data_IF_999913774326
#
_entry.id   IF_999913774326
#
_cell.length_a   1.000
_cell.length_b   1.000
_cell.length_c   1.000
_cell.angle_alpha   90.00
_cell.angle_beta   90.00
_cell.angle_gamma   90.00
#
_symmetry.space_group_name_H-M   'P 1'
#
loop_
_entity.id
_entity.type
_entity.pdbx_description
1 polymer ?
#
# COMPACT_ATOMS: atom_id res chain seq x y z
N UNK A 1 -58.60 -21.61 -19.06
CA UNK A 1 -58.79 -20.90 -18.92
C UNK A 1 -57.99 -19.52 -19.16
N UNK A 2 -57.89 -19.41 -20.79
CA UNK A 2 -58.54 -17.94 -20.80
C UNK A 2 -57.76 -16.90 -20.36
N UNK A 3 -57.15 -15.42 -20.57
CA UNK A 3 -56.54 -14.86 -21.99
C UNK A 3 -57.13 -13.53 -22.41
N UNK A 4 -56.42 -12.96 -22.59
CA UNK A 4 -56.48 -11.62 -23.44
C UNK A 4 -56.73 -10.12 -23.00
N UNK A 5 -56.10 -9.44 -23.60
CA UNK A 5 -56.52 -7.85 -23.63
C UNK A 5 -54.60 -7.45 -23.66
N UNK A 6 -54.57 -6.42 -24.18
CA UNK A 6 -54.42 -5.72 -25.73
C UNK A 6 -55.75 -4.70 -25.53
N UNK A 7 -55.73 -3.63 -25.68
CA UNK A 7 -54.56 -2.95 -26.89
C UNK A 7 -54.16 -1.73 -26.84
N UNK A 8 -53.12 -1.25 -27.75
CA UNK A 8 -52.75 0.15 -28.78
C UNK A 8 -53.10 1.53 -28.38
N UNK A 9 -52.12 2.29 -28.74
CA UNK A 9 -52.42 3.11 -29.52
C UNK A 9 -51.36 4.68 -29.27
N UNK A 10 -50.77 5.41 -30.01
CA UNK A 10 -50.07 5.65 -31.34
C UNK A 10 -49.54 6.68 -31.47
N UNK A 11 -48.78 7.17 -32.62
CA UNK A 11 -48.22 8.90 -33.04
C UNK A 11 -46.88 9.15 -32.81
N UNK A 12 -45.97 8.74 -33.66
CA UNK A 12 -46.01 9.93 -34.98
C UNK A 12 -45.55 11.07 -34.33
N UNK A 13 -44.22 11.82 -34.59
CA UNK A 13 -43.23 11.40 -35.81
C UNK A 13 -42.22 12.93 -36.26
N UNK A 14 -41.09 12.53 -37.13
CA UNK A 14 -40.98 13.37 -38.20
C UNK A 14 -38.86 13.14 -38.25
N UNK A 15 -39.24 13.43 -39.48
CA UNK A 15 -37.81 13.21 -40.56
C UNK A 15 -37.00 14.00 -40.49
N UNK A 16 -36.32 13.93 -41.09
CA UNK A 16 -34.64 15.10 -41.19
C UNK A 16 -34.05 14.55 -42.08
N UNK A 17 -33.79 15.08 -43.03
CA UNK A 17 -33.91 14.54 -44.57
C UNK A 17 -32.61 15.53 -45.59
N UNK A 18 -31.13 15.29 -45.20
CA UNK A 18 -30.49 16.11 -46.16
C UNK A 18 -29.22 15.27 -46.29
N UNK A 19 -28.77 15.00 -47.21
CA UNK A 19 -28.61 15.48 -48.77
C UNK A 19 -27.32 15.61 -49.49
N UNK A 20 -27.48 14.65 -50.95
CA UNK A 20 -26.38 14.17 -51.64
C UNK A 20 -25.37 15.54 -51.52
N UNK A 21 -23.92 15.24 -51.30
CA UNK A 21 -22.68 15.53 -51.90
C UNK A 21 -21.40 15.08 -52.49
N UNK A 22 -21.73 14.54 -53.51
CA UNK A 22 -20.55 13.82 -54.08
C UNK A 22 -19.68 14.59 -54.71
N UNK A 23 -18.16 14.32 -54.01
CA UNK A 23 -16.88 14.98 -54.63
C UNK A 23 -16.33 14.03 -55.17
N UNK A 24 -16.01 13.52 -56.27
CA UNK A 24 -15.41 12.62 -56.42
C UNK A 24 -13.80 13.89 -57.04
N UNK A 25 -12.90 12.97 -56.22
CA UNK A 25 -11.46 13.78 -56.31
C UNK A 25 -10.74 12.33 -56.05
N UNK A 26 -9.56 12.15 -57.43
CA UNK A 26 -8.99 11.40 -57.32
C UNK A 26 -7.71 11.57 -56.84
N UNK A 27 -7.77 10.86 -56.12
CA UNK A 27 -5.65 10.47 -55.29
C UNK A 27 -5.15 9.04 -55.66
N UNK A 28 -3.99 9.33 -56.16
CA UNK A 28 -3.54 7.92 -56.85
C UNK A 28 -2.01 8.10 -55.85
N UNK A 29 -1.83 6.84 -54.54
CA UNK A 29 -0.62 6.55 -54.40
C UNK A 29 -0.57 7.54 -52.78
N UNK A 30 -0.47 7.17 -51.54
CA UNK A 30 0.05 7.49 -50.29
C UNK A 30 0.07 5.80 -49.65
N UNK A 31 0.16 4.55 -50.10
CA UNK A 31 -0.02 3.24 -49.24
C UNK A 31 1.44 2.64 -48.74
N UNK A 32 2.41 3.51 -48.69
CA UNK A 32 3.52 3.46 -48.29
C UNK A 32 3.65 4.05 -46.91
N UNK A 33 3.32 5.13 -46.42
CA UNK A 33 3.17 5.90 -45.03
C UNK A 33 2.76 5.56 -44.17
N UNK A 34 1.20 5.19 -44.05
CA UNK A 34 0.61 4.38 -43.50
C UNK A 34 1.16 2.76 -42.63
N UNK A 35 1.24 2.09 -44.18
CA UNK A 35 2.12 0.16 -43.73
C UNK A 35 3.57 0.80 -43.11
N UNK A 36 4.38 1.70 -42.89
CA UNK A 36 5.21 2.21 -42.49
C UNK A 36 5.31 2.33 -40.72
N UNK A 37 4.53 3.09 -40.38
CA UNK A 37 3.47 3.43 -38.71
C UNK A 37 2.65 2.36 -38.29
N UNK A 38 1.95 1.49 -38.72
CA UNK A 38 1.50 0.35 -38.26
C UNK A 38 2.46 -0.76 -37.39
N UNK A 39 3.40 -0.61 -38.72
CA UNK A 39 4.37 -1.86 -38.36
C UNK A 39 5.51 -1.20 -37.47
N UNK A 40 5.54 -0.22 -36.90
CA UNK A 40 6.53 0.59 -36.32
C UNK A 40 5.59 0.95 -35.01
N UNK A 41 4.53 0.89 -34.69
CA UNK A 41 3.44 0.44 -33.32
C UNK A 41 3.51 -0.59 -32.80
N UNK A 42 3.57 -1.74 -34.35
CA UNK A 42 3.36 -3.28 -33.73
C UNK A 42 4.77 -3.87 -32.79
N UNK A 43 5.88 -3.42 -33.64
CA UNK A 43 7.62 -3.55 -32.84
C UNK A 43 7.29 -3.02 -31.58
N UNK A 44 6.57 -1.88 -31.48
CA UNK A 44 6.96 -1.33 -30.16
C UNK A 44 6.06 -1.93 -29.03
N UNK A 45 4.38 -2.63 -29.45
CA UNK A 45 4.20 -3.01 -28.32
C UNK A 45 4.39 -4.66 -28.24
N UNK A 46 4.65 -5.17 -29.24
CA UNK A 46 5.63 -7.08 -29.14
C UNK A 46 6.78 -6.77 -27.90
N UNK A 47 7.81 -5.77 -27.88
CA UNK A 47 8.96 -5.22 -27.01
C UNK A 47 8.19 -4.93 -25.72
N UNK A 48 7.87 -3.94 -25.88
CA UNK A 48 6.65 -3.43 -24.68
C UNK A 48 6.19 -4.82 -23.69
N UNK A 49 4.94 -5.72 -24.54
CA UNK A 49 4.74 -6.90 -24.00
C UNK A 49 6.05 -7.94 -23.55
N UNK A 50 6.74 -8.30 -24.22
CA UNK A 50 8.23 -9.00 -23.87
C UNK A 50 8.84 -8.20 -22.07
N UNK A 51 9.13 -6.80 -22.39
CA UNK A 51 9.56 -6.30 -21.22
C UNK A 51 8.80 -6.44 -19.90
N UNK A 52 8.00 -6.02 -20.10
CA UNK A 52 6.50 -6.43 -19.04
C UNK A 52 6.60 -7.37 -18.25
N UNK A 53 6.45 -8.91 -19.44
CA UNK A 53 6.89 -10.34 -19.49
C UNK A 53 7.83 -10.24 -17.89
N UNK A 54 9.02 -10.28 -18.77
CA UNK A 54 10.72 -9.86 -17.91
C UNK A 54 10.31 -10.05 -16.21
N UNK A 55 9.93 -8.09 -16.55
CA UNK A 55 9.87 -7.10 -15.67
C UNK A 55 8.81 -8.42 -14.37
N UNK A 56 8.09 -8.78 -14.86
CA UNK A 56 7.26 -9.50 -14.13
C UNK A 56 7.55 -11.12 -13.64
N UNK A 57 8.74 -11.41 -14.03
CA UNK A 57 9.51 -12.75 -13.73
C UNK A 57 10.29 -12.30 -12.62
N UNK A 58 10.97 -11.38 -12.92
CA UNK A 58 11.94 -11.17 -11.72
C UNK A 58 10.60 -10.46 -10.85
N UNK A 59 9.75 -9.89 -10.45
CA UNK A 59 9.14 -9.31 -8.89
C UNK A 59 8.57 -10.68 -8.95
N UNK A 60 8.11 -11.61 -9.46
CA UNK A 60 7.79 -12.63 -8.66
C UNK A 60 8.74 -13.78 -8.39
N UNK A 61 9.56 -13.77 -8.94
CA UNK A 61 11.30 -14.24 -8.17
C UNK A 61 11.59 -13.89 -6.67
N UNK A 62 11.50 -12.27 -7.12
CA UNK A 62 12.36 -11.40 -5.65
C UNK A 62 11.00 -11.72 -4.45
N UNK A 63 9.83 -11.63 -4.70
CA UNK A 63 8.41 -11.70 -3.90
C UNK A 63 8.74 -13.26 -3.43
N UNK A 64 9.19 -14.35 -4.09
CA UNK A 64 9.27 -15.93 -3.60
C UNK A 64 10.76 -15.80 -2.70
N UNK A 65 11.51 -15.25 -3.21
CA UNK A 65 13.17 -14.82 -2.38
C UNK A 65 12.66 -14.39 -0.69
N UNK A 66 11.72 -13.31 -0.96
CA UNK A 66 11.65 -12.74 0.47
C UNK A 66 10.67 -13.40 1.49
N UNK A 67 9.33 -14.27 0.77
CA UNK A 67 8.98 -15.16 1.34
C UNK A 67 10.09 -16.41 2.34
N UNK A 68 10.27 -17.11 1.00
CA UNK A 68 11.57 -17.89 1.74
C UNK A 68 12.17 -17.33 2.59
N UNK A 69 12.78 -16.12 3.02
CA UNK A 69 13.69 -15.62 3.84
C UNK A 69 12.61 -15.20 5.56
N UNK A 70 11.70 -14.88 4.98
CA UNK A 70 10.62 -15.22 6.26
C UNK A 70 10.11 -16.50 7.00
N UNK A 71 9.76 -17.30 5.62
CA UNK A 71 9.89 -18.63 6.27
C UNK A 71 11.19 -19.18 6.86
N UNK A 72 12.35 -18.96 6.52
CA UNK A 72 13.75 -19.39 7.47
C UNK A 72 13.62 -18.95 8.54
N UNK A 73 13.20 -17.16 9.22
CA UNK A 73 13.26 -16.81 9.99
C UNK A 73 12.29 -16.98 11.09
N UNK A 74 11.28 -18.31 11.13
CA UNK A 74 10.52 -18.55 11.76
C UNK A 74 8.92 -17.36 12.00
N UNK A 75 9.04 -16.48 11.09
CA UNK A 75 8.54 -14.78 11.30
C UNK A 75 7.13 -15.11 10.25
N UNK A 76 6.90 -16.56 9.37
CA UNK A 76 5.95 -16.18 8.17
C UNK A 76 4.35 -16.11 8.25
N UNK A 77 3.87 -16.87 9.50
CA UNK A 77 2.92 -17.16 9.92
C UNK A 77 1.98 -16.27 10.43
N UNK A 78 3.10 -14.60 11.18
CA UNK A 78 1.92 -13.86 11.81
C UNK A 78 2.59 -12.83 11.55
N UNK A 79 3.87 -12.41 11.02
CA UNK A 79 4.18 -10.68 10.93
C UNK A 79 4.09 -10.13 9.52
N UNK A 80 4.10 -11.18 8.42
CA UNK A 80 3.65 -10.03 7.94
C UNK A 80 2.78 -10.22 6.57
N UNK A 81 1.91 -9.65 6.04
CA UNK A 81 0.29 -10.07 5.54
C UNK A 81 0.96 -9.73 4.01
N UNK A 82 1.12 -10.65 3.54
CA UNK A 82 1.54 -10.60 1.83
C UNK A 82 0.48 -11.29 0.48
N UNK A 83 -0.56 -11.84 1.44
CA UNK A 83 -1.51 -12.72 0.73
C UNK A 83 -2.10 -12.39 -0.62
N UNK A 84 -2.89 -10.52 -0.62
CA UNK A 84 -3.75 -9.94 -1.50
C UNK A 84 -2.78 -10.00 -2.49
N UNK A 85 -1.59 -9.04 -2.10
CA UNK A 85 -0.16 -8.70 -3.38
C UNK A 85 -0.09 -10.04 -3.91
N UNK A 86 0.85 -10.86 -3.53
CA UNK A 86 0.64 -12.13 -4.59
C UNK A 86 -0.24 -12.39 -5.26
N UNK A 87 -1.78 -12.53 -4.78
CA UNK A 87 -2.16 -13.17 -5.74
C UNK A 87 -2.60 -12.11 -6.48
N UNK A 88 -2.72 -11.21 -6.21
CA UNK A 88 -2.77 -9.98 -7.43
C UNK A 88 -2.24 -9.73 -8.45
N UNK A 89 -0.38 -9.85 -8.10
CA UNK A 89 0.45 -9.90 -9.14
C UNK A 89 0.55 -11.44 -10.13
N UNK A 90 0.52 -12.44 -9.39
CA UNK A 90 0.26 -13.33 -9.85
C UNK A 90 -0.93 -13.88 -11.02
N UNK A 91 -2.01 -12.71 -10.78
CA UNK A 91 -3.31 -12.64 -11.89
C UNK A 91 -2.72 -11.82 -12.73
N UNK A 92 -2.16 -10.35 -12.59
CA UNK A 92 -1.59 -10.07 -13.67
C UNK A 92 -0.30 -11.25 -14.65
N UNK A 93 0.44 -11.69 -13.90
CA UNK A 93 1.51 -12.40 -14.42
C UNK A 93 0.97 -13.53 -15.54
N UNK A 94 -0.31 -14.12 -15.03
CA UNK A 94 -1.33 -14.83 -15.88
C UNK A 94 -1.98 -14.28 -17.21
N UNK A 95 -2.00 -12.64 -17.03
CA UNK A 95 -2.77 -12.24 -18.49
C UNK A 95 -1.21 -11.78 -19.05
N UNK A 96 -0.32 -11.25 -18.24
CA UNK A 96 0.84 -10.92 -19.61
C UNK A 96 0.94 -12.09 -20.30
N UNK A 97 1.00 -13.05 -19.32
CA UNK A 97 1.98 -14.18 -20.46
C UNK A 97 0.62 -14.87 -21.41
N UNK A 98 -0.43 -14.19 -21.18
CA UNK A 98 -1.66 -14.93 -22.01
C UNK A 98 -2.01 -13.94 -23.00
N UNK A 99 -1.11 -12.92 -22.77
CA UNK A 99 -1.30 -11.22 -23.63
C UNK A 99 -0.19 -11.72 -24.98
N UNK A 100 1.40 -12.14 -24.14
CA UNK A 100 2.42 -12.63 -24.71
C UNK A 100 2.19 -13.50 -25.90
N UNK A 101 1.85 -14.79 -25.62
CA UNK A 101 1.33 -15.84 -26.75
C UNK A 101 0.14 -15.73 -27.03
N UNK A 102 -0.36 -15.02 -28.13
CA UNK A 102 -1.45 -14.23 -29.01
C UNK A 102 -0.59 -13.49 -29.68
N UNK A 103 -0.70 -14.00 -31.14
CA UNK A 103 -0.59 -13.34 -32.10
C UNK A 103 -0.90 -11.38 -32.05
N UNK A 104 0.50 -10.81 -32.44
CA UNK A 104 0.26 -9.12 -32.37
C UNK A 104 -0.35 -8.25 -33.32
N UNK A 105 -1.29 -9.03 -34.01
CA UNK A 105 -1.73 -8.13 -35.26
C UNK A 105 -3.33 -7.52 -34.57
N UNK A 106 -3.40 -7.55 -33.08
CA UNK A 106 -4.80 -7.55 -32.28
C UNK A 106 -4.66 -6.11 -31.37
N UNK A 107 -4.83 -5.23 -32.22
CA UNK A 107 -5.08 -3.57 -31.28
C UNK A 107 -5.42 -3.81 -30.15
N UNK A 108 -6.48 -4.76 -29.97
CA UNK A 108 -6.97 -5.40 -28.29
C UNK A 108 -5.91 -5.33 -27.51
N UNK A 109 -5.07 -6.14 -28.02
CA UNK A 109 -3.89 -6.73 -26.46
C UNK A 109 -2.78 -5.46 -26.30
N UNK A 110 -2.36 -4.09 -27.14
CA UNK A 110 -1.85 -2.99 -26.81
C UNK A 110 -2.67 -2.38 -26.06
N UNK A 111 -4.21 -2.27 -25.86
CA UNK A 111 -5.04 -1.83 -25.15
C UNK A 111 -4.54 -2.33 -23.44
N UNK A 112 -4.81 -3.91 -23.94
CA UNK A 112 -4.64 -4.51 -22.65
C UNK A 112 -3.93 -4.42 -21.64
N UNK A 113 -2.63 -4.87 -22.64
CA UNK A 113 -1.16 -4.44 -21.93
C UNK A 113 -0.89 -2.70 -21.17
N UNK A 114 -1.56 -1.90 -22.10
CA UNK A 114 -1.87 -0.34 -21.53
C UNK A 114 -2.25 -0.46 -20.55
N UNK A 115 -3.63 -1.15 -20.06
CA UNK A 115 -4.44 -1.33 -18.82
C UNK A 115 -4.06 -2.13 -17.85
N UNK A 116 -3.30 -2.71 -18.33
CA UNK A 116 -2.51 -3.76 -16.63
C UNK A 116 -2.34 -3.21 -15.44
N UNK A 117 -2.50 -3.66 -14.45
CA UNK A 117 -2.19 -2.80 -13.32
C UNK A 117 -0.69 -3.84 -12.78
N UNK A 118 0.05 -4.10 -13.96
CA UNK A 118 1.38 -4.36 -13.46
C UNK A 118 2.44 -3.30 -13.70
N UNK A 119 2.36 -1.87 -13.48
CA UNK A 119 2.89 -0.83 -13.54
C UNK A 119 2.82 -0.80 -12.20
N UNK A 120 1.66 -0.83 -11.36
CA UNK A 120 1.26 -0.49 -10.38
C UNK A 120 1.95 -1.47 -9.10
N UNK A 121 1.92 -3.11 -9.59
CA UNK A 121 2.62 -3.84 -8.81
C UNK A 121 3.82 -3.56 -8.58
N UNK A 122 4.54 -3.02 -9.93
CA UNK A 122 6.63 -2.96 -9.87
C UNK A 122 6.33 -1.79 -9.02
N UNK A 123 5.66 -0.57 -9.35
CA UNK A 123 5.86 1.08 -8.25
C UNK A 123 5.88 0.29 -6.94
N UNK A 124 4.72 -0.14 -6.28
CA UNK A 124 4.54 -0.58 -5.23
C UNK A 124 5.95 -1.81 -4.39
N UNK A 125 6.36 -2.70 -5.40
CA UNK A 125 7.37 -3.33 -4.83
C UNK A 125 8.53 -2.63 -4.91
N UNK A 126 8.49 -1.87 -5.77
CA UNK A 126 10.32 -1.21 -5.82
C UNK A 126 10.11 -0.08 -4.87
N UNK A 127 8.90 0.65 -4.21
CA UNK A 127 9.20 1.56 -3.10
C UNK A 127 9.05 0.52 -2.08
N UNK A 128 8.45 -0.60 -1.94
CA UNK A 128 8.74 -1.38 -0.60
C UNK A 128 9.60 -2.16 -0.53
N UNK A 129 10.69 -1.91 -1.31
CA UNK A 129 12.08 -2.43 -1.17
C UNK A 129 13.32 -1.18 -0.88
N UNK A 130 12.25 0.14 -0.58
CA UNK A 130 13.08 1.14 0.25
C UNK A 130 12.11 1.48 1.57
N UNK A 131 11.20 0.46 1.85
CA UNK A 131 10.74 0.78 3.03
C UNK A 131 11.57 -0.05 4.15
N UNK A 132 11.59 -0.11 5.94
CA UNK A 132 12.01 -1.38 6.39
C UNK A 132 10.78 -1.23 7.18
N UNK A 133 10.91 -3.02 7.76
CA UNK A 133 9.97 -3.81 9.03
C UNK A 133 8.71 -3.21 7.76
N UNK A 134 8.31 -4.11 7.25
CA UNK A 134 6.99 -4.67 6.06
C UNK A 134 6.38 -5.62 7.35
N UNK A 135 5.11 -4.73 7.42
CA UNK A 135 4.30 -5.89 8.18
C UNK A 135 3.16 -6.26 6.96
N UNK A 136 2.86 -5.74 5.94
CA UNK A 136 1.79 -5.54 5.06
C UNK A 136 1.96 -5.01 3.92
N UNK A 137 1.66 -5.75 2.62
CA UNK A 137 1.48 -5.22 1.43
C UNK A 137 -0.21 -5.19 1.18
N UNK A 138 -1.05 -4.04 0.80
CA UNK A 138 -2.03 -4.45 0.23
C UNK A 138 -2.77 -4.56 1.45
N UNK A 139 -2.94 -4.07 2.82
CA UNK A 139 -3.90 -3.92 3.80
C UNK A 139 -4.97 -2.96 4.01
N UNK A 140 -5.95 -3.79 4.12
CA UNK A 140 -7.33 -2.86 4.70
C UNK A 140 -7.24 -2.77 5.89
N UNK A 141 -7.94 -1.22 6.64
CA UNK A 141 -7.91 -0.71 7.50
C UNK A 141 -9.35 -0.60 7.86
N UNK A 142 -10.05 -0.77 9.08
CA UNK A 142 -11.27 -0.36 9.67
C UNK A 142 -11.34 0.80 10.39
N UNK A 143 -12.60 1.83 10.63
CA UNK A 143 -12.59 2.80 11.99
C UNK A 143 -14.07 3.25 11.89
N UNK A 144 -14.40 3.60 13.08
CA UNK A 144 -15.46 4.37 12.92
C UNK A 144 -15.29 5.78 13.27
N UNK A 145 -15.88 6.95 13.02
CA UNK A 145 -15.75 8.23 12.85
C UNK A 145 -15.79 8.78 13.68
N UNK A 146 -16.68 8.51 14.70
CA UNK A 146 -17.60 8.80 15.83
C UNK A 146 -17.17 8.12 17.54
N UNK A 147 -16.04 6.74 17.12
CA UNK A 147 -16.21 6.54 18.63
C UNK A 147 -14.96 6.74 19.24
N UNK A 148 -14.94 7.44 19.95
CA UNK A 148 -13.69 8.14 20.83
C UNK A 148 -12.68 7.13 21.34
N UNK A 149 -12.79 5.85 21.79
CA UNK A 149 -11.41 4.84 21.60
C UNK A 149 -10.93 4.16 20.03
N UNK A 150 -9.86 4.52 20.09
CA UNK A 150 -9.11 4.65 18.80
C UNK A 150 -8.98 3.19 18.94
N UNK A 151 -8.52 2.39 17.45
CA UNK A 151 -8.40 1.39 17.22
C UNK A 151 -6.83 0.56 17.23
N UNK A 152 -6.70 0.17 18.48
CA UNK A 152 -5.54 -0.79 18.66
C UNK A 152 -5.44 -1.50 17.30
N UNK A 153 -3.68 -1.26 16.78
CA UNK A 153 -3.58 -2.19 15.73
C UNK A 153 -4.44 -2.47 14.66
N UNK A 154 -5.14 -2.09 14.24
CA UNK A 154 -6.54 -2.30 12.85
C UNK A 154 -7.77 -3.53 13.58
N UNK A 155 -7.48 -3.97 15.06
CA UNK A 155 -8.74 -4.77 15.45
C UNK A 155 -9.36 -4.23 15.97
N UNK A 156 -10.79 -4.30 15.41
CA UNK A 156 -12.31 -3.65 16.44
C UNK A 156 -12.50 -4.45 17.43
N UNK A 157 -12.33 -4.45 18.50
CA UNK A 157 -12.46 -5.25 19.87
C UNK A 157 -14.16 -4.95 19.88
N UNK A 158 -14.92 -4.49 19.62
CA UNK A 158 -16.41 -4.54 19.98
C UNK A 158 -16.99 -5.85 19.21
N UNK A 159 -17.42 -7.18 19.76
CA UNK A 159 -18.42 -7.68 19.28
C UNK A 159 -19.79 -7.25 19.40
N UNK A 160 -20.36 -6.77 18.57
CA UNK A 160 -21.28 -5.87 18.36
C UNK A 160 -22.04 -5.72 17.15
N UNK A 161 -23.47 -5.64 16.71
CA UNK A 161 -23.92 -5.47 15.60
C UNK A 161 -23.85 -4.53 14.40
N UNK A 162 -22.89 -4.52 13.63
CA UNK A 162 -22.89 -4.00 11.90
C UNK A 162 -23.62 -2.90 12.13
N UNK A 163 -22.39 -1.50 12.58
CA UNK A 163 -22.14 -0.05 11.81
C UNK A 163 -21.60 -0.44 10.82
N UNK A 164 -22.00 0.49 9.91
CA UNK A 164 -20.67 0.79 8.47
C UNK A 164 -19.52 1.28 9.20
N UNK A 165 -18.27 0.40 9.36
CA UNK A 165 -17.20 0.79 9.52
C UNK A 165 -17.04 1.20 8.31
N UNK A 166 -16.20 2.22 8.25
CA UNK A 166 -15.20 2.85 7.01
C UNK A 166 -14.02 2.47 7.01
N UNK A 167 -13.25 1.87 6.09
CA UNK A 167 -12.19 1.73 5.72
C UNK A 167 -11.58 2.22 4.14
N UNK A 168 -10.27 1.92 4.50
CA UNK A 168 -9.22 2.40 3.79
C UNK A 168 -8.10 1.01 3.52
N UNK A 169 -7.11 1.54 2.52
CA UNK A 169 -6.11 0.71 1.98
C UNK A 169 -4.78 1.21 1.65
N UNK A 170 -3.89 0.64 2.76
CA UNK A 170 -2.89 1.23 2.60
C UNK A 170 -1.91 0.05 1.73
N UNK A 171 -1.28 0.33 0.68
CA UNK A 171 -0.43 -0.55 -0.39
C UNK A 171 0.51 -1.20 0.35
N UNK A 172 1.59 -0.08 1.12
CA UNK A 172 2.34 -0.75 1.76
C UNK A 172 2.48 -0.65 3.34
N UNK A 173 2.62 -1.41 4.43
CA UNK A 173 2.63 -0.93 5.98
C UNK A 173 4.09 -1.19 6.29
N UNK A 174 4.87 -0.10 6.79
CA UNK A 174 5.81 -0.72 7.16
C UNK A 174 6.38 0.42 8.48
N UNK A 175 7.73 0.46 9.05
CA UNK A 175 7.82 0.63 10.38
C UNK A 175 7.08 -0.09 11.27
N UNK A 176 6.87 -1.05 11.29
CA UNK A 176 6.24 -1.90 12.21
C UNK A 176 4.90 -1.37 12.70
N UNK A 177 4.36 -1.14 11.37
CA UNK A 177 2.92 -0.10 11.20
C UNK A 177 2.65 1.31 11.23
N UNK A 178 4.02 2.07 12.17
CA UNK A 178 4.33 3.61 12.23
C UNK A 178 3.96 3.86 11.09
N UNK A 179 4.20 3.72 9.83
CA UNK A 179 4.23 4.26 8.65
C UNK A 179 3.33 3.26 7.49
N UNK A 180 2.79 4.26 7.06
CA UNK A 180 1.66 3.85 6.27
C UNK A 180 1.69 4.49 4.64
N UNK A 181 1.88 3.42 3.42
CA UNK A 181 2.45 4.05 2.24
C UNK A 181 1.04 3.80 1.21
N UNK A 182 0.67 4.54 0.37
CA UNK A 182 -0.04 5.05 -0.37
C UNK A 182 1.04 5.06 -1.91
N UNK A 183 0.41 4.06 -2.88
CA UNK A 183 1.54 4.23 -4.37
C UNK A 183 0.33 4.56 -5.21
N UNK A 184 0.71 5.52 -6.06
CA UNK A 184 -0.28 5.91 -7.28
C UNK A 184 0.12 6.12 -8.68
N UNK A 185 -0.25 4.93 -9.19
CA UNK A 185 0.44 5.65 -10.83
C UNK A 185 -0.69 5.95 -11.78
N UNK A 186 -1.35 7.26 -10.56
CA UNK A 186 -2.39 8.13 -11.71
C UNK A 186 -1.33 9.12 -12.17
N UNK A 187 -1.56 9.79 -13.70
CA UNK A 187 -1.03 10.74 -14.16
C UNK A 187 -1.53 12.14 -14.09
N UNK A 188 -0.75 13.45 -14.03
CA UNK A 188 -1.43 14.18 -13.87
C UNK A 188 -3.34 14.79 -15.05
N UNK A 189 -3.23 14.29 -15.89
CA UNK A 189 -4.35 13.97 -16.71
C UNK A 189 -5.33 13.03 -15.86
N UNK A 190 -5.35 12.25 -15.33
CA UNK A 190 -6.10 11.52 -14.00
C UNK A 190 -6.00 12.00 -13.47
N UNK A 191 -5.59 13.13 -12.47
CA UNK A 191 -6.10 13.56 -11.34
C UNK A 191 -6.85 14.91 -11.85
N UNK A 192 -6.45 15.72 -12.49
CA UNK A 192 -7.12 16.88 -13.46
C UNK A 192 -8.89 15.89 -13.57
N UNK A 193 -8.63 14.82 -14.19
CA UNK A 193 -10.12 14.33 -15.01
C UNK A 193 -10.96 13.99 -13.23
N UNK A 194 -10.11 13.67 -12.33
CA UNK A 194 -11.01 13.36 -10.73
C UNK A 194 -11.35 14.25 -10.55
N UNK A 195 -10.60 15.63 -10.51
CA UNK A 195 -10.48 16.74 -10.24
C UNK A 195 -12.10 17.51 -10.68
N UNK A 196 -11.69 17.61 -11.88
CA UNK A 196 -13.04 18.10 -12.90
C UNK A 196 -14.55 17.20 -12.42
N UNK A 197 -14.18 16.22 -12.27
CA UNK A 197 -15.28 15.27 -12.39
C UNK A 197 -16.09 15.17 -10.52
N UNK A 198 -15.40 15.78 -9.81
CA UNK A 198 -15.19 16.37 -8.71
C UNK A 198 -16.14 17.82 -8.67
N UNK A 199 -16.38 18.42 -9.62
CA UNK A 199 -16.46 20.17 -9.85
C UNK A 199 -15.48 21.06 -8.78
N UNK A 200 -14.53 20.67 -8.86
CA UNK A 200 -13.50 21.26 -7.91
C UNK A 200 -12.74 22.35 -8.18
N UNK A 201 -12.96 23.38 -7.93
CA UNK A 201 -13.11 24.60 -8.36
C UNK A 201 -11.86 25.58 -7.49
N UNK A 202 -9.89 25.97 -8.12
CA UNK A 202 -9.15 25.77 -6.75
C UNK A 202 -9.22 27.18 -5.90
N UNK A 203 -10.06 28.10 -6.63
CA UNK A 203 -10.26 29.54 -5.93
C UNK A 203 -11.20 29.82 -4.87
N UNK A 204 -11.87 28.66 -4.44
CA UNK A 204 -12.79 29.27 -3.39
C UNK A 204 -13.10 29.22 -2.14
N UNK A 205 -12.06 30.32 -1.42
CA UNK A 205 -11.70 30.82 -0.03
C UNK A 205 -13.45 30.82 0.62
N UNK A 206 -13.87 29.61 0.80
CA UNK A 206 -15.35 29.41 1.45
C UNK A 206 -15.00 29.55 2.30
N UNK A 207 -15.30 30.40 3.57
CA UNK A 207 -15.04 30.34 5.05
C UNK A 207 -15.97 29.79 6.03
N UNK A 208 -16.79 28.69 5.12
CA UNK A 208 -17.82 27.72 5.77
C UNK A 208 -17.43 26.44 6.74
N UNK A 209 -16.95 26.65 8.08
CA UNK A 209 -16.36 25.67 8.40
C UNK A 209 -17.95 24.78 9.00
N UNK A 210 -18.62 24.13 7.97
CA UNK A 210 -19.71 23.50 8.75
C UNK A 210 -19.26 22.07 8.83
N UNK A 211 -19.19 21.96 10.13
CA UNK A 211 -19.15 20.98 11.04
C UNK A 211 -20.20 19.75 10.50
N UNK A 212 -20.61 19.19 10.06
CA UNK A 212 -21.97 18.19 9.74
C UNK A 212 -21.58 17.30 8.44
N UNK A 213 -21.10 17.56 7.28
CA UNK A 213 -21.53 17.27 5.78
C UNK A 213 -20.48 15.79 5.94
N UNK A 214 -20.78 14.65 5.87
CA UNK A 214 -20.01 13.68 5.47
C UNK A 214 -20.08 13.33 3.71
N UNK A 215 -19.12 14.35 3.19
CA UNK A 215 -18.93 13.99 1.62
C UNK A 215 -18.34 14.97 1.08
N UNK A 216 -18.08 16.36 1.65
CA UNK A 216 -17.83 17.10 0.39
C UNK A 216 -16.53 16.78 -0.71
N UNK A 217 -17.14 16.26 -2.10
CA UNK A 217 -16.63 16.61 -3.31
C UNK A 217 -15.54 15.85 -3.53
N UNK A 218 -14.43 15.48 -2.62
CA UNK A 218 -12.96 15.11 -2.92
C UNK A 218 -13.67 13.43 -3.67
N UNK A 219 -13.02 13.45 -5.27
CA UNK A 219 -12.69 12.48 -5.78
C UNK A 219 -11.61 11.45 -5.93
N UNK A 220 -11.56 10.32 -6.48
CA UNK A 220 -10.36 9.38 -6.70
C UNK A 220 -9.17 9.93 -5.92
N UNK A 221 -7.98 10.04 -6.61
CA UNK A 221 -6.58 10.12 -5.53
C UNK A 221 -7.12 10.89 -4.22
N UNK A 222 -7.87 12.11 -4.06
CA UNK A 222 -7.48 13.15 -3.18
C UNK A 222 -8.06 12.37 -2.00
N UNK A 223 -9.73 11.94 -2.51
CA UNK A 223 -10.70 10.94 -1.23
C UNK A 223 -10.10 10.24 -0.76
N UNK A 224 -9.27 9.28 -1.81
CA UNK A 224 -8.40 7.92 -1.02
C UNK A 224 -7.45 8.22 0.08
N UNK A 225 -6.56 9.40 -0.21
CA UNK A 225 -5.46 10.14 0.38
C UNK A 225 -6.60 10.43 2.10
N UNK A 226 -7.38 11.36 1.73
CA UNK A 226 -8.15 11.68 2.68
C UNK A 226 -8.73 10.97 3.80
N UNK A 227 -9.23 9.79 3.00
CA UNK A 227 -9.65 8.31 3.66
C UNK A 227 -8.59 7.96 4.90
N UNK A 228 -7.53 7.83 4.02
CA UNK A 228 -6.52 6.75 4.87
C UNK A 228 -5.65 8.04 5.41
N UNK A 229 -5.65 8.99 5.66
CA UNK A 229 -5.69 9.96 6.87
C UNK A 229 -6.58 10.01 8.09
N UNK A 230 -7.80 9.56 7.79
CA UNK A 230 -8.64 9.48 9.06
C UNK A 230 -8.43 8.47 9.30
N UNK A 231 -8.63 7.24 8.29
CA UNK A 231 -7.76 5.94 9.29
C UNK A 231 -6.51 5.76 10.28
N UNK A 232 -5.37 6.62 9.37
CA UNK A 232 -4.45 6.72 10.70
C UNK A 232 -4.45 7.40 11.46
N UNK A 233 -5.31 8.58 11.42
CA UNK A 233 -5.84 9.21 12.60
C UNK A 233 -6.59 8.69 13.70
N UNK A 234 -7.13 7.40 13.33
CA UNK A 234 -8.12 6.60 14.33
C UNK A 234 -7.39 5.01 14.61
N UNK A 235 -6.93 4.85 13.99
CA UNK A 235 -5.45 4.11 14.34
C UNK A 235 -4.12 4.30 15.12
N UNK A 236 -4.08 3.51 16.20
CA UNK A 236 -3.30 3.53 17.35
C UNK A 236 -1.79 2.22 17.16
N UNK A 237 -0.73 2.37 16.41
CA UNK A 237 0.14 1.07 16.30
C UNK A 237 1.41 2.07 17.86
N UNK A 238 1.49 0.94 19.00
CA UNK A 238 2.99 1.20 19.60
C UNK A 238 2.14 2.81 20.61
N UNK A 239 0.99 2.63 20.57
CA UNK A 239 0.42 4.22 21.27
C UNK A 239 0.78 5.19 20.21
N UNK A 240 0.59 5.04 19.28
CA UNK A 240 1.45 6.32 18.04
C UNK A 240 0.53 6.32 17.04
N UNK A 241 0.18 7.12 16.26
CA UNK A 241 -0.95 7.21 14.90
C UNK A 241 0.40 7.25 13.86
N UNK A 242 0.12 5.60 13.23
CA UNK A 242 0.86 5.48 11.82
C UNK A 242 1.11 7.37 11.32
N UNK A 243 2.51 7.61 10.37
CA UNK A 243 2.43 8.41 8.98
C UNK A 243 2.08 7.97 8.21
N UNK A 244 1.90 9.07 7.21
CA UNK A 244 1.22 8.94 5.63
C UNK A 244 2.45 9.28 5.00
N UNK A 245 2.70 8.49 4.09
CA UNK A 245 3.24 8.57 2.67
C UNK A 245 2.65 8.52 1.36
N UNK A 246 2.64 9.61 0.58
CA UNK A 246 1.95 8.75 -0.80
C UNK A 246 3.29 9.29 -1.86
N UNK A 247 3.12 8.25 -2.79
CA UNK A 247 4.57 7.90 -4.02
C UNK A 247 3.43 8.11 -4.78
N UNK A 248 3.86 9.44 -5.87
CA UNK A 248 4.03 9.49 -7.09
C UNK A 248 4.50 9.30 -8.19
N UNK A 249 4.97 8.23 -8.97
CA UNK A 249 6.12 8.02 -9.67
C UNK A 249 5.93 8.33 -10.91
N UNK A 250 4.39 9.13 -11.52
CA UNK A 250 4.09 9.37 -12.84
C UNK A 250 3.68 11.26 -12.87
N UNK A 251 3.87 11.69 -11.61
CA UNK A 251 3.56 13.19 -11.15
C UNK A 251 5.18 13.50 -11.02
N UNK A 252 5.86 14.79 -11.74
CA UNK A 252 6.92 15.26 -11.48
C UNK A 252 6.77 16.30 -9.97
N UNK A 253 7.82 16.54 -9.13
CA UNK A 253 8.15 17.77 -7.69
C UNK A 253 7.03 19.46 -8.28
N UNK A 254 7.16 19.67 -9.66
CA UNK A 254 6.73 20.65 -10.15
C UNK A 254 5.61 20.47 -11.35
N UNK A 255 4.13 19.49 -10.73
CA UNK A 255 3.34 19.80 -12.47
C UNK A 255 2.90 20.73 -13.48
N UNK A 256 3.13 20.53 -14.56
CA UNK A 256 2.44 21.03 -15.25
C UNK A 256 1.02 21.72 -15.22
N UNK A 257 0.29 20.99 -14.89
CA UNK A 257 -0.90 21.71 -14.66
C UNK A 257 -1.02 22.14 -12.86
N UNK A 258 -1.36 23.76 -13.02
CA UNK A 258 -1.31 24.28 -11.39
C UNK A 258 -2.09 23.99 -10.41
N UNK A 259 -3.76 23.38 -11.27
CA UNK A 259 -4.65 22.10 -10.57
C UNK A 259 -4.01 21.15 -9.56
N UNK A 260 -2.85 20.43 -10.86
CA UNK A 260 -2.30 18.90 -9.56
C UNK A 260 -1.36 19.75 -8.72
N UNK A 261 -0.46 20.54 -8.67
CA UNK A 261 0.03 21.73 -7.99
C UNK A 261 -0.76 21.98 -6.41
N UNK A 262 -1.82 22.42 -6.55
CA UNK A 262 -2.28 22.71 -5.66
C UNK A 262 -3.15 21.65 -4.98
N UNK A 263 -3.47 20.94 -5.51
CA UNK A 263 -4.31 19.56 -5.02
C UNK A 263 -3.03 18.79 -4.54
N UNK A 264 -1.94 18.85 -4.61
CA UNK A 264 -0.81 17.93 -3.75
C UNK A 264 -0.67 19.12 -2.75
N UNK A 265 -0.42 20.35 -2.96
CA UNK A 265 -0.34 21.10 -1.66
C UNK A 265 -1.48 20.94 -0.50
N UNK A 266 -2.51 21.02 -0.67
CA UNK A 266 -3.46 20.65 -0.24
C UNK A 266 -3.32 19.10 0.83
N UNK A 267 -2.87 17.53 -0.20
CA UNK A 267 -2.64 16.91 0.74
C UNK A 267 -1.33 16.93 1.78
N UNK A 268 0.17 17.64 1.37
CA UNK A 268 0.61 18.19 2.16
C UNK A 268 0.42 18.85 3.31
N UNK A 269 -0.83 19.85 3.59
CA UNK A 269 -1.31 20.31 4.57
C UNK A 269 -1.93 19.50 5.22
N UNK A 270 -2.12 18.82 5.05
CA UNK A 270 -2.79 17.06 5.77
C UNK A 270 -2.00 16.90 6.59
N UNK A 271 -0.79 16.78 6.73
CA UNK A 271 0.65 15.98 6.91
C UNK A 271 1.05 14.58 6.15
N UNK A 272 0.77 14.91 4.90
CA UNK A 272 1.17 13.73 3.64
C UNK A 272 2.68 13.82 3.19
N UNK A 273 3.66 13.62 3.41
CA UNK A 273 4.76 13.05 3.05
C UNK A 273 4.44 12.95 1.42
N UNK A 274 4.66 13.65 0.48
CA UNK A 274 4.51 13.06 -1.01
C UNK A 274 6.20 13.12 -1.27
N UNK A 275 6.03 11.93 -2.51
CA UNK A 275 7.43 11.23 -2.85
C UNK A 275 6.99 11.78 -4.76
N UNK A 276 7.29 12.13 -5.27
CA UNK A 276 7.46 12.36 -6.58
C UNK A 276 8.36 11.59 -7.53
N UNK A 277 8.08 11.82 -8.89
CA UNK A 277 8.91 10.88 -9.87
C UNK A 277 10.71 11.01 -9.52
N UNK A 278 11.15 12.08 -9.12
CA UNK A 278 12.48 12.73 -9.36
C UNK A 278 12.75 12.12 -7.64
N UNK A 279 12.07 11.94 -6.91
CA UNK A 279 12.14 11.50 -5.25
C UNK A 279 12.13 10.61 -5.12
N UNK A 280 12.23 9.25 -6.22
CA UNK A 280 12.35 8.11 -6.44
C UNK A 280 13.80 7.70 -7.05
N UNK A 281 14.75 7.72 -6.08
CA UNK A 281 16.18 6.91 -6.45
C UNK A 281 16.14 5.60 -7.38
N UNK A 282 17.19 5.28 -7.06
CA UNK A 282 17.47 3.87 -8.11
C UNK A 282 16.96 2.96 -7.38
N UNK A 283 16.37 1.32 -7.84
CA UNK A 283 15.59 0.46 -6.94
C UNK A 283 16.52 0.00 -6.42
N UNK A 284 16.76 -0.28 -5.82
CA UNK A 284 17.68 -1.90 -4.61
C UNK A 284 17.20 -2.72 -4.70
N UNK A 285 18.54 -3.36 -5.12
CA UNK A 285 17.77 -5.19 -5.15
C UNK A 285 18.00 -5.66 -4.20
N UNK A 286 17.02 -6.65 -3.77
CA UNK A 286 16.11 -7.52 -3.01
C UNK A 286 17.49 -7.55 -1.96
N UNK A 287 19.06 -8.45 -2.63
CA UNK A 287 19.48 -8.91 -1.86
C UNK A 287 20.54 -8.01 -0.60
N UNK A 288 20.42 -6.60 -1.06
CA UNK A 288 20.94 -5.42 -0.66
C UNK A 288 20.08 -5.00 0.84
N UNK A 289 18.52 -5.49 0.64
CA UNK A 289 17.44 -5.04 1.70
C UNK A 289 16.91 -5.68 2.30
N UNK A 290 17.17 -7.00 1.85
CA UNK A 290 16.21 -8.01 2.50
C UNK A 290 16.04 -8.24 4.38
N UNK A 291 16.67 -8.18 5.07
CA UNK A 291 17.61 -7.92 6.11
C UNK A 291 16.28 -6.94 6.70
N UNK A 292 16.68 -5.60 5.88
CA UNK A 292 15.92 -4.36 6.64
C UNK A 292 14.20 -4.31 6.30
N UNK A 293 13.96 -5.24 5.48
CA UNK A 293 12.58 -5.56 4.73
C UNK A 293 11.91 -6.27 6.13
N UNK A 294 12.16 -6.78 7.08
CA UNK A 294 11.75 -7.55 8.38
C UNK A 294 11.45 -6.33 9.50
N UNK A 295 10.06 -7.08 10.24
CA UNK A 295 9.84 -6.47 11.12
C UNK A 295 10.61 -6.47 12.38
N UNK A 296 11.09 -5.79 12.53
CA UNK A 296 11.73 -5.76 14.34
C UNK A 296 11.53 -4.67 14.94
N UNK A 297 10.45 -5.26 15.56
CA UNK A 297 9.77 -4.44 16.96
C UNK A 297 10.93 -4.22 18.32
N UNK A 298 12.15 -4.92 18.06
CA UNK A 298 12.79 -4.27 19.10
C UNK A 298 14.41 -2.73 18.34
N UNK A 299 14.54 -2.78 17.66
CA UNK A 299 15.35 -1.49 16.66
C UNK A 299 15.18 -0.33 17.60
N UNK A 300 14.12 0.10 17.95
CA UNK A 300 13.52 1.19 18.53
C UNK A 300 13.02 1.26 19.93
N UNK A 301 14.00 -0.16 20.53
CA UNK A 301 14.18 0.15 22.71
C UNK A 301 15.15 0.86 22.60
N UNK A 302 14.94 1.76 23.31
CA UNK A 302 16.06 2.61 24.59
C UNK A 302 16.76 1.35 25.49
N UNK A 303 18.10 1.32 25.36
CA UNK A 303 18.36 0.49 26.78
C UNK A 303 18.42 1.24 27.79
N UNK A 304 17.65 1.98 27.93
CA UNK A 304 17.28 2.62 29.46
C UNK A 304 15.47 1.46 29.17
N UNK A 305 15.49 0.48 29.64
CA UNK A 305 13.81 -0.21 29.67
C UNK A 305 12.98 0.67 31.20
N UNK A 306 12.42 1.14 30.74
CA UNK A 306 11.21 2.44 31.53
C UNK A 306 10.13 1.23 32.28
N UNK A 307 10.13 1.26 33.01
CA UNK A 307 9.07 0.22 33.67
C UNK A 307 8.15 1.17 34.56
N UNK A 308 7.24 1.01 34.65
CA UNK A 308 5.84 1.56 35.61
C UNK A 308 6.22 0.65 36.94
N UNK A 309 6.03 1.92 37.58
CA UNK A 309 6.46 1.46 39.25
C UNK A 309 5.45 0.21 40.08
N UNK A 310 4.16 0.22 39.50
CA UNK A 310 3.16 -0.89 40.12
C UNK A 310 3.47 -2.25 39.41
N UNK A 311 4.21 -2.47 37.87
CA UNK A 311 5.13 -3.35 37.38
C UNK A 311 6.28 -4.10 38.30
N UNK A 312 7.16 -2.67 38.50
CA UNK A 312 8.43 -2.89 39.48
C UNK A 312 7.70 -3.53 40.66
N UNK A 313 6.78 -2.78 41.31
CA UNK A 313 6.26 -3.74 42.89
C UNK A 313 5.69 -4.98 43.15
N UNK A 314 5.04 -5.29 41.82
CA UNK A 314 4.65 -6.37 41.13
C UNK A 314 5.86 -7.43 41.35
N UNK A 315 6.99 -7.24 40.44
CA UNK A 315 8.05 -8.36 40.35
C UNK A 315 9.00 -8.58 41.74
N UNK A 316 8.91 -6.87 42.73
CA UNK A 316 10.02 -7.17 43.65
C UNK A 316 9.38 -7.90 45.02
N UNK A 317 7.40 -7.66 44.70
CA UNK A 317 6.71 -8.57 45.68
C UNK A 317 6.51 -10.09 44.94
N UNK A 318 6.31 -10.28 44.50
CA UNK A 318 6.60 -11.65 43.57
C UNK A 318 7.86 -12.81 43.81
N UNK A 319 8.89 -11.71 44.05
CA UNK A 319 10.23 -12.76 44.76
C UNK A 319 10.52 -12.19 45.51
N UNK A 320 9.59 -11.51 46.77
CA UNK A 320 9.84 -11.46 48.28
C UNK A 320 9.19 -12.90 48.88
N UNK A 321 7.77 -13.17 48.43
CA UNK A 321 7.03 -14.03 48.29
C UNK A 321 7.33 -15.22 47.90
N UNK A 322 8.56 -15.32 47.12
CA UNK A 322 9.15 -16.18 46.22
C UNK A 322 9.51 -17.79 47.14
N UNK A 323 8.67 -19.04 46.85
CA UNK A 323 9.10 -19.86 48.07
C UNK A 323 10.66 -20.33 47.66
N UNK A 324 11.49 -20.21 48.50
CA UNK A 324 12.90 -20.45 48.32
C UNK A 324 13.19 -21.72 49.33
N UNK A 325 13.25 -23.16 48.06
CA UNK A 325 13.58 -24.44 48.48
C UNK A 325 14.87 -23.74 49.85
N UNK A 326 14.71 -24.33 51.07
CA UNK A 326 16.19 -23.70 52.16
C UNK A 326 16.98 -25.16 51.95
N UNK A 327 17.71 -24.92 51.02
CA UNK A 327 19.19 -25.73 51.08
C UNK A 327 19.39 -26.23 52.80
N UNK A 328 19.64 -26.73 53.34
CA UNK A 328 20.14 -26.66 54.47
C UNK A 328 21.53 -27.06 54.45
N UNK A 329 22.22 -26.25 54.31
CA UNK A 329 23.75 -26.48 54.71
C UNK A 329 24.50 -26.92 56.04
N UNK A 330 23.73 -27.90 55.99
CA UNK A 330 24.69 -28.63 57.61
C UNK A 330 26.09 -28.51 57.35
N UNK A 331 26.08 -28.53 58.95
CA UNK A 331 27.27 -27.73 59.12
C UNK A 331 28.44 -28.66 59.89
N UNK A 332 28.74 -29.54 58.50
CA UNK A 332 29.78 -30.36 58.73
C UNK A 332 30.96 -30.15 57.51
N UNK A 333 31.83 -29.03 58.01
CA UNK A 333 33.31 -28.40 57.67
C UNK A 333 33.59 -27.40 59.07
N UNK A 334 33.62 -27.55 60.44
CA UNK A 334 34.30 -26.68 60.94
C UNK A 334 35.54 -28.37 61.75
N UNK A 335 36.27 -28.64 60.95
CA UNK A 335 37.43 -29.65 61.55
C UNK A 335 38.61 -28.85 61.94
N UNK A 336 38.52 -28.69 62.98
CA UNK A 336 40.17 -27.71 63.73
C UNK A 336 41.16 -28.15 62.83
N UNK A 337 41.83 -28.03 62.07
CA UNK A 337 43.01 -28.32 61.07
C UNK A 337 44.13 -28.23 62.54
N UNK A 338 45.14 -29.22 62.26
CA UNK A 338 45.55 -29.74 63.49
C UNK A 338 46.90 -28.69 63.46
N UNK A 339 47.04 -28.03 63.95
CA UNK A 339 48.37 -27.23 64.12
C UNK A 339 49.31 -28.01 64.69
N UNK A 340 50.30 -28.22 63.69
CA UNK A 340 52.13 -28.65 63.97
C UNK A 340 52.56 -27.72 65.07
N UNK A 341 52.78 -28.50 66.32
CA UNK A 341 53.73 -28.06 67.14
C UNK A 341 54.60 -28.56 66.39
N UNK A 342 55.62 -27.12 66.12
CA UNK A 342 56.96 -27.24 65.76
C UNK A 342 57.87 -26.64 66.72
N UNK A 343 58.52 -26.42 67.89
CA UNK A 343 59.54 -26.02 68.48
C UNK A 343 60.76 -25.79 68.25
N UNK A 344 60.82 -24.22 67.96
CA UNK A 344 62.53 -24.27 67.85
C UNK A 344 62.29 -22.83 68.83
N UNK A 345 63.44 -23.49 69.77
CA UNK A 345 64.28 -22.74 70.66
C UNK A 345 65.77 -22.17 69.82
N UNK A 346 65.82 -20.68 69.96
CA UNK A 346 67.27 -20.75 70.02
C UNK A 346 67.24 -18.65 70.17
#
# INVERSE_FOLDING_TARGET
>A
MLANGMTVSSGEGIEGKMGDLSINGSSNGDGATEASDSMTEQINHERLGAEMQERCRILVAELEEYQEYLRKQKKESSSVELRTFRSGLNAEMKLINKLATKDSSNLKIAHSLRSSNFLFYASLWSTAKTCRGITALSRRFYWEPDTKTATINGRNHLHGAKKKSHSAVADIVCEDGLEWVKVSSNTEKRIIWDLAKAGWVPDSDSEDEEEGGEGGDAEGLLKQVETLVKAAKATRVRYRNPIMRLVLPRISREPEAKEVGIALQKLRNLGVIIQTKEDLGEEPKLVDVVEKLMPDRYEKFSEVLNIDCTVLLAFVSDISHGTVVSIRFHPVLIDPLPVPFAQIRS
#
